data_IF_819615901179
#
_entry.id   IF_819615901179
#
_cell.length_a   1.000
_cell.length_b   1.000
_cell.length_c   1.000
_cell.angle_alpha   90.00
_cell.angle_beta   90.00
_cell.angle_gamma   90.00
#
_symmetry.space_group_name_H-M   'P 1'
#
loop_
_entity.id
_entity.type
_entity.pdbx_description
1 polymer ?
#
# COMPACT_ATOMS: atom_id res chain seq x y z
N UNK A 1 54.41 -41.23 -28.57
CA UNK A 1 53.76 -40.18 -28.78
C UNK A 1 54.71 -39.30 -28.48
N UNK A 2 54.68 -37.81 -29.24
CA UNK A 2 55.94 -36.80 -29.23
C UNK A 2 55.04 -36.52 -28.10
N UNK A 3 56.25 -35.13 -27.18
CA UNK A 3 55.42 -34.20 -26.73
C UNK A 3 54.77 -33.65 -27.22
N UNK A 4 54.84 -32.90 -28.43
CA UNK A 4 53.56 -32.31 -29.29
C UNK A 4 52.33 -32.74 -28.68
N UNK A 5 52.12 -33.76 -29.28
CA UNK A 5 50.99 -35.06 -29.07
C UNK A 5 50.48 -35.07 -27.21
N UNK A 6 50.90 -35.23 -26.08
CA UNK A 6 50.49 -34.27 -24.74
C UNK A 6 49.90 -33.24 -24.73
N UNK A 7 50.82 -32.33 -25.30
CA UNK A 7 50.62 -30.85 -24.82
C UNK A 7 49.29 -30.78 -25.85
N UNK A 8 48.75 -31.71 -26.88
CA UNK A 8 47.69 -30.97 -27.53
C UNK A 8 46.52 -32.04 -26.38
N UNK A 9 46.61 -32.70 -26.32
CA UNK A 9 45.70 -33.42 -25.53
C UNK A 9 45.70 -32.68 -24.07
N UNK A 10 46.35 -32.35 -23.53
CA UNK A 10 46.11 -31.41 -22.23
C UNK A 10 45.19 -30.11 -22.28
N UNK A 11 45.56 -29.47 -23.97
CA UNK A 11 44.94 -28.50 -24.67
C UNK A 11 42.98 -28.89 -24.77
N UNK A 12 43.20 -29.69 -25.12
CA UNK A 12 41.59 -30.61 -24.94
C UNK A 12 40.94 -30.52 -23.71
N UNK A 13 41.68 -30.92 -23.38
CA UNK A 13 40.86 -31.56 -21.83
C UNK A 13 40.48 -29.95 -20.69
N UNK A 14 41.58 -29.22 -21.16
CA UNK A 14 41.50 -27.88 -20.55
C UNK A 14 40.31 -27.09 -20.77
N UNK A 15 40.31 -26.95 -22.76
CA UNK A 15 38.83 -26.44 -23.32
C UNK A 15 37.77 -27.37 -22.80
N UNK A 16 37.77 -28.29 -22.78
CA UNK A 16 36.32 -29.01 -22.35
C UNK A 16 36.32 -28.91 -21.02
N UNK A 17 37.14 -28.50 -20.57
CA UNK A 17 37.19 -28.69 -18.32
C UNK A 17 35.74 -26.67 -18.73
N UNK A 18 36.56 -25.90 -19.10
CA UNK A 18 36.25 -24.52 -18.98
C UNK A 18 34.71 -24.47 -20.07
N UNK A 19 34.63 -25.32 -21.05
CA UNK A 19 33.45 -25.05 -21.95
C UNK A 19 31.72 -25.68 -20.91
N UNK A 20 32.44 -26.79 -20.06
CA UNK A 20 31.89 -27.80 -19.11
C UNK A 20 31.47 -26.96 -17.64
N UNK A 21 32.37 -26.00 -17.44
CA UNK A 21 31.65 -25.03 -16.53
C UNK A 21 31.15 -23.56 -16.65
N UNK A 22 31.35 -23.32 -18.15
CA UNK A 22 30.99 -22.14 -18.65
C UNK A 22 28.85 -22.48 -18.76
N UNK A 23 28.91 -23.79 -19.54
CA UNK A 23 27.51 -24.43 -19.71
C UNK A 23 27.15 -24.50 -17.92
N UNK A 24 28.00 -24.96 -17.20
CA UNK A 24 26.98 -25.20 -15.81
C UNK A 24 26.68 -23.51 -15.14
N UNK A 25 28.17 -22.64 -15.24
CA UNK A 25 27.19 -21.53 -15.04
C UNK A 25 26.26 -20.73 -15.54
N UNK A 26 25.95 -20.79 -16.72
CA UNK A 26 25.18 -20.21 -17.77
C UNK A 26 23.84 -20.73 -17.12
N UNK A 27 23.49 -22.36 -16.98
CA UNK A 27 22.56 -22.81 -16.60
C UNK A 27 21.98 -22.48 -14.70
N UNK A 28 23.10 -22.18 -14.21
CA UNK A 28 22.57 -21.74 -12.99
C UNK A 28 22.18 -20.49 -13.26
N UNK A 29 22.78 -19.21 -14.00
CA UNK A 29 22.28 -18.03 -14.11
C UNK A 29 20.31 -18.53 -14.32
N UNK A 30 20.79 -19.20 -15.71
CA UNK A 30 18.95 -19.25 -15.94
C UNK A 30 18.05 -19.49 -15.47
N UNK A 31 18.53 -20.70 -14.16
CA UNK A 31 17.66 -21.19 -12.58
C UNK A 31 17.32 -20.28 -12.24
N UNK A 32 18.39 -19.61 -11.90
CA UNK A 32 18.04 -17.86 -10.59
C UNK A 32 17.15 -17.10 -11.62
N UNK A 33 17.19 -17.12 -12.56
CA UNK A 33 16.85 -15.67 -13.46
C UNK A 33 14.87 -16.17 -13.27
N UNK A 34 14.78 -17.85 -13.76
CA UNK A 34 13.50 -18.59 -13.79
C UNK A 34 12.98 -18.37 -12.55
N UNK A 35 13.70 -18.97 -11.24
CA UNK A 35 12.83 -18.76 -10.17
C UNK A 35 12.83 -17.26 -9.58
N UNK A 36 12.86 -16.19 -10.08
CA UNK A 36 13.14 -14.80 -9.72
C UNK A 36 11.80 -14.27 -10.39
N UNK A 37 11.77 -14.84 -11.88
CA UNK A 37 10.39 -14.38 -12.60
C UNK A 37 9.11 -15.07 -12.14
N UNK A 38 9.52 -16.50 -11.65
CA UNK A 38 8.27 -17.07 -11.22
C UNK A 38 7.67 -16.37 -9.84
N UNK A 39 8.76 -15.85 -8.54
CA UNK A 39 8.26 -15.36 -7.53
C UNK A 39 7.54 -13.81 -7.99
N UNK A 40 7.91 -13.83 -9.24
CA UNK A 40 7.45 -12.30 -9.47
C UNK A 40 5.69 -12.50 -10.00
N UNK A 41 5.53 -13.33 -10.82
CA UNK A 41 4.40 -13.85 -11.26
C UNK A 41 3.62 -14.19 -9.79
N UNK A 42 3.69 -15.10 -9.32
CA UNK A 42 3.28 -15.66 -7.42
C UNK A 42 3.16 -14.57 -7.00
N UNK A 43 3.81 -13.80 -6.84
CA UNK A 43 3.65 -12.22 -6.04
C UNK A 43 2.35 -11.87 -6.59
N UNK A 44 2.67 -11.95 -7.61
CA UNK A 44 0.95 -10.65 -8.49
C UNK A 44 0.31 -11.53 -8.80
N UNK A 45 0.16 -12.57 -8.96
CA UNK A 45 -1.33 -13.77 -8.96
C UNK A 45 -1.94 -13.24 -7.35
N UNK A 46 -1.02 -13.54 -6.27
CA UNK A 46 -1.82 -13.28 -4.95
C UNK A 46 -1.85 -12.14 -4.43
N UNK A 47 -1.34 -11.08 -5.17
CA UNK A 47 -1.79 -9.46 -5.06
C UNK A 47 -3.48 -9.71 -5.54
N UNK A 48 -3.60 -10.11 -6.95
CA UNK A 48 -4.91 -9.68 -7.64
C UNK A 48 -5.49 -10.35 -7.08
N UNK A 49 -5.29 -12.13 -6.52
CA UNK A 49 -6.27 -12.26 -5.80
C UNK A 49 -6.51 -11.89 -4.63
N UNK A 50 -6.28 -10.77 -3.42
CA UNK A 50 -6.25 -10.44 -2.53
C UNK A 50 -7.52 -9.38 -2.54
N UNK A 51 -6.69 -8.40 -3.63
CA UNK A 51 -7.59 -7.18 -4.59
C UNK A 51 -9.52 -7.80 -4.62
N UNK A 52 -9.12 -9.00 -5.47
CA UNK A 52 -10.70 -9.12 -6.05
C UNK A 52 -11.39 -10.03 -4.47
N UNK A 53 -10.95 -9.80 -3.62
CA UNK A 53 -11.60 -10.40 -2.44
C UNK A 53 -12.20 -9.04 -1.43
N UNK A 54 -10.71 -8.37 -1.66
CA UNK A 54 -11.33 -6.89 -0.63
C UNK A 54 -12.53 -6.27 -1.45
N UNK A 55 -12.38 -6.01 -2.87
CA UNK A 55 -13.60 -5.16 -3.72
C UNK A 55 -14.87 -6.61 -3.42
N UNK A 56 -14.79 -7.67 -3.41
CA UNK A 56 -16.33 -8.47 -3.25
C UNK A 56 -16.75 -8.33 -1.26
N UNK A 57 -16.23 -7.93 -0.78
CA UNK A 57 -16.82 -7.83 0.75
C UNK A 57 -17.78 -6.55 -0.07
N UNK A 58 -17.06 -5.38 0.52
CA UNK A 58 -18.30 -4.02 0.21
C UNK A 58 -19.12 -4.11 -1.00
N UNK A 59 -18.75 -4.81 -1.80
CA UNK A 59 -20.04 -5.30 -3.06
C UNK A 59 -20.97 -6.12 -2.71
N UNK A 60 -20.46 -7.17 -2.04
CA UNK A 60 -21.87 -8.00 -1.26
C UNK A 60 -22.73 -6.94 -0.11
N UNK A 61 -21.71 -6.06 0.58
CA UNK A 61 -22.60 -5.48 1.27
C UNK A 61 -23.39 -4.35 1.05
N UNK A 62 -23.33 -3.85 -0.57
CA UNK A 62 -23.76 -2.67 -1.34
C UNK A 62 -25.38 -3.72 -1.93
N UNK A 63 -25.09 -4.80 -2.52
CA UNK A 63 -25.96 -5.56 -3.17
C UNK A 63 -26.96 -6.12 -1.92
N UNK A 64 -26.42 -6.51 -0.68
CA UNK A 64 -27.04 -7.25 0.22
C UNK A 64 -28.10 -6.08 1.10
N UNK A 65 -27.18 -4.94 1.12
CA UNK A 65 -28.25 -3.44 1.90
C UNK A 65 -28.95 -3.01 1.00
N UNK A 66 -28.70 -3.27 -0.55
CA UNK A 66 -30.13 -2.59 -1.38
C UNK A 66 -30.98 -3.45 -1.49
N UNK A 67 -30.87 -5.09 -1.70
CA UNK A 67 -32.04 -6.17 -1.37
C UNK A 67 -32.71 -5.63 -0.01
N UNK A 68 -32.45 -5.51 1.06
CA UNK A 68 -32.84 -5.66 2.01
C UNK A 68 -33.63 -4.19 2.41
N UNK A 69 -32.59 -2.95 1.61
CA UNK A 69 -33.79 -1.56 1.64
C UNK A 69 -34.89 -1.78 0.92
N UNK A 70 -34.84 -2.37 -0.49
CA UNK A 70 -35.90 -2.58 -0.89
C UNK A 70 -37.39 -3.29 -0.87
N UNK A 71 -37.31 -4.92 0.13
CA UNK A 71 -37.86 -5.23 0.66
C UNK A 71 -38.23 -4.25 1.92
N UNK A 72 -38.07 -3.53 2.59
CA UNK A 72 -38.13 -2.92 3.84
C UNK A 72 -38.61 -1.52 3.31
N UNK A 73 -38.90 -1.18 2.33
CA UNK A 73 -39.51 -0.08 1.98
C UNK A 73 -40.44 0.80 2.32
N UNK A 74 -41.22 0.39 2.94
CA UNK A 74 -42.25 0.44 4.21
C UNK A 74 -42.05 0.94 5.67
N UNK A 75 -40.37 0.98 5.62
CA UNK A 75 -40.15 1.01 7.26
C UNK A 75 -38.72 2.05 6.64
N UNK A 76 -39.32 3.52 6.53
CA UNK A 76 -38.17 4.32 6.74
C UNK A 76 -36.74 4.26 7.57
N UNK A 77 -36.83 3.77 8.66
CA UNK A 77 -35.87 3.95 9.55
C UNK A 77 -34.77 2.88 8.84
N UNK A 78 -34.92 1.55 8.49
CA UNK A 78 -34.58 0.46 8.36
C UNK A 78 -33.76 0.74 6.63
N UNK A 79 -34.35 1.70 5.85
CA UNK A 79 -33.93 2.35 5.09
C UNK A 79 -32.80 3.28 4.89
N UNK A 80 -32.83 3.86 6.32
CA UNK A 80 -31.75 4.72 6.51
C UNK A 80 -30.57 4.21 6.64
N UNK A 81 -30.54 2.99 7.64
CA UNK A 81 -29.49 2.48 8.02
C UNK A 81 -28.73 1.85 6.51
N UNK A 82 -29.70 1.41 5.62
CA UNK A 82 -29.43 0.19 4.54
C UNK A 82 -28.82 1.24 3.97
N UNK A 83 -28.89 2.55 3.41
CA UNK A 83 -28.28 3.52 2.84
C UNK A 83 -26.87 4.05 3.33
N UNK A 84 -26.77 3.91 4.92
CA UNK A 84 -25.74 4.94 5.52
C UNK A 84 -24.74 3.45 5.03
N UNK A 85 -25.30 2.03 5.87
CA UNK A 85 -24.17 0.96 5.36
C UNK A 85 -23.71 0.85 3.77
N UNK A 86 -24.54 0.95 2.61
CA UNK A 86 -24.04 1.06 1.14
C UNK A 86 -23.41 2.35 0.92
N UNK A 87 -23.02 3.96 1.71
CA UNK A 87 -22.21 4.47 1.36
C UNK A 87 -21.13 4.67 1.98
N UNK A 88 -21.04 3.53 3.11
CA UNK A 88 -19.54 3.54 4.17
C UNK A 88 -19.13 2.27 3.20
N UNK A 89 -19.63 1.04 2.68
CA UNK A 89 -19.09 0.64 1.82
C UNK A 89 -19.03 1.08 0.28
N UNK A 90 -19.53 1.84 -0.04
CA UNK A 90 -19.15 2.34 -1.31
C UNK A 90 -17.76 3.46 -1.26
N UNK A 91 -17.75 3.99 0.04
CA UNK A 91 -16.54 5.08 0.25
C UNK A 91 -15.37 3.68 0.68
N UNK A 92 -15.38 3.01 1.58
CA UNK A 92 -14.20 1.84 1.16
C UNK A 92 -13.92 1.26 0.18
N UNK A 93 -15.06 1.02 -1.14
CA UNK A 93 -14.61 0.57 -2.10
C UNK A 93 -13.73 1.32 -3.32
N UNK A 94 -13.92 3.39 -3.20
CA UNK A 94 -13.88 4.06 -3.76
C UNK A 94 -12.09 4.09 -3.29
N UNK A 95 -12.10 4.12 -1.39
CA UNK A 95 -10.13 4.13 -1.23
C UNK A 95 -9.48 3.08 -1.90
N UNK A 96 -9.95 1.66 -2.21
CA UNK A 96 -8.85 0.08 -2.37
C UNK A 96 -9.38 1.01 -4.38
N UNK A 97 -9.95 1.26 -4.84
CA UNK A 97 -9.50 1.76 -6.29
C UNK A 97 -8.53 2.39 -6.45
N UNK A 98 -8.70 3.81 -5.57
CA UNK A 98 -7.37 5.00 -5.34
C UNK A 98 -6.45 3.82 -5.22
N UNK A 99 -6.31 3.41 -4.24
CA UNK A 99 -4.96 2.81 -4.40
C UNK A 99 -4.31 1.63 -5.27
N UNK A 100 -5.27 1.02 -5.61
CA UNK A 100 -4.93 0.43 -7.30
C UNK A 100 -4.43 1.04 -8.39
N UNK A 101 -5.08 2.19 -8.33
CA UNK A 101 -4.20 3.26 -9.18
C UNK A 101 -3.18 3.61 -8.88
N UNK A 102 -2.76 3.89 -7.80
CA UNK A 102 -1.73 4.76 -7.41
C UNK A 102 -0.50 3.79 -7.07
N UNK A 103 -1.02 2.47 -7.04
CA UNK A 103 0.31 1.23 -7.00
C UNK A 103 0.52 1.11 -8.71
N UNK A 104 -0.45 0.63 -9.51
CA UNK A 104 -0.54 0.63 -11.00
C UNK A 104 0.83 1.94 -11.24
N UNK A 105 0.36 3.67 -11.67
CA UNK A 105 0.94 4.36 -11.37
C UNK A 105 2.69 4.19 -10.92
N UNK A 106 2.95 4.05 -9.91
CA UNK A 106 4.31 3.83 -9.25
C UNK A 106 4.73 2.42 -10.09
N UNK A 107 4.32 1.69 -10.44
CA UNK A 107 4.55 0.52 -11.09
C UNK A 107 5.27 0.65 -12.71
N UNK A 108 4.45 1.77 -12.89
CA UNK A 108 4.54 2.51 -14.76
C UNK A 108 5.79 3.54 -14.34
N UNK A 109 6.35 3.69 -13.35
CA UNK A 109 6.99 5.13 -13.54
C UNK A 109 6.58 7.00 -13.38
N UNK A 110 5.47 6.23 -13.48
CA UNK A 110 4.12 7.43 -13.67
C UNK A 110 3.93 8.38 -12.97
N UNK A 111 4.03 8.04 -11.43
CA UNK A 111 3.31 8.43 -9.94
C UNK A 111 4.29 9.63 -10.28
N UNK A 112 3.67 10.98 -10.07
CA UNK A 112 4.39 12.24 -9.89
C UNK A 112 3.77 13.07 -8.26
N UNK A 113 4.81 13.61 -7.68
CA UNK A 113 4.07 14.24 -6.52
C UNK A 113 4.05 15.62 -7.30
N UNK A 114 3.20 16.57 -6.79
CA UNK A 114 2.74 17.76 -7.59
C UNK A 114 2.73 19.03 -5.82
N UNK A 115 4.46 19.05 -5.28
CA UNK A 115 4.84 20.08 -4.40
C UNK A 115 4.14 21.13 -4.74
N UNK A 116 3.94 21.99 -3.46
CA UNK A 116 3.24 23.21 -3.30
C UNK A 116 3.47 23.80 -2.04
N UNK A 117 3.85 24.91 -1.96
CA UNK A 117 3.78 24.93 -0.40
C UNK A 117 2.73 24.91 0.23
N UNK A 118 2.48 24.29 1.53
CA UNK A 118 1.48 23.98 2.21
C UNK A 118 1.60 24.14 3.67
N UNK A 119 0.83 24.98 3.86
CA UNK A 119 0.80 25.68 5.67
C UNK A 119 0.71 24.22 6.79
N UNK A 120 1.85 24.30 7.65
CA UNK A 120 1.77 23.07 8.34
C UNK A 120 0.35 23.02 9.40
N UNK A 121 0.30 24.47 9.87
CA UNK A 121 -1.19 24.96 10.64
C UNK A 121 -2.35 23.92 9.36
N UNK A 122 -2.32 24.40 8.64
CA UNK A 122 -4.20 23.60 8.17
C UNK A 122 -3.65 21.95 7.39
N UNK A 123 -2.76 21.63 7.58
CA UNK A 123 -2.32 20.23 7.66
C UNK A 123 -2.43 19.62 9.24
N UNK A 124 -2.23 20.15 9.77
CA UNK A 124 -2.80 19.52 11.29
C UNK A 124 -4.14 19.82 11.81
N UNK A 125 -4.73 21.09 11.02
CA UNK A 125 -5.97 20.71 11.16
C UNK A 125 -6.69 19.78 10.70
N UNK A 126 -6.49 19.72 9.45
CA UNK A 126 -6.98 18.28 8.38
C UNK A 126 -6.53 17.00 9.40
N UNK A 127 -5.75 16.75 9.70
CA UNK A 127 -5.70 15.79 10.24
C UNK A 127 -6.96 15.90 11.81
N UNK A 128 -6.67 16.75 13.12
CA UNK A 128 -7.45 16.60 14.15
C UNK A 128 -9.01 16.42 13.37
N UNK A 129 -9.64 17.50 12.38
CA UNK A 129 -10.65 17.30 12.18
C UNK A 129 -11.10 15.76 11.80
N UNK A 130 -9.85 14.99 10.99
CA UNK A 130 -10.44 13.48 10.95
C UNK A 130 -10.63 12.76 11.22
N UNK A 131 -9.17 13.11 12.73
CA UNK A 131 -9.10 12.05 13.62
C UNK A 131 -9.78 12.01 15.12
N UNK A 132 -9.99 12.89 15.34
CA UNK A 132 -10.77 12.97 16.75
C UNK A 132 -12.35 12.54 16.50
N UNK A 133 -12.97 13.13 15.75
CA UNK A 133 -13.91 12.31 15.77
C UNK A 133 -14.17 10.59 15.89
N UNK A 134 -13.41 10.28 15.20
CA UNK A 134 -13.22 8.85 14.83
C UNK A 134 -12.48 7.99 16.23
N UNK A 135 -11.74 8.90 17.51
CA UNK A 135 -11.24 8.65 18.74
C UNK A 135 -12.01 8.37 19.68
N UNK A 136 -13.08 9.31 19.32
CA UNK A 136 -14.08 10.00 19.93
C UNK A 136 -15.00 8.82 20.56
N UNK A 137 -15.52 8.08 18.82
CA UNK A 137 -16.63 7.49 18.91
C UNK A 137 -16.26 6.15 19.56
N UNK A 138 -14.86 5.79 19.39
CA UNK A 138 -14.47 4.18 20.48
C UNK A 138 -13.55 4.60 21.27
N UNK A 139 -13.86 5.74 22.24
CA UNK A 139 -13.44 5.78 23.51
C UNK A 139 -12.34 6.11 23.66
N UNK A 140 -11.56 6.86 22.32
CA UNK A 140 -9.89 6.86 22.54
C UNK A 140 -9.92 8.40 22.68
N UNK A 141 -8.46 8.76 23.51
CA UNK A 141 -7.76 9.68 23.69
C UNK A 141 -7.31 10.11 22.87
N UNK A 142 -7.26 11.24 21.92
CA UNK A 142 -6.66 11.73 20.81
C UNK A 142 -5.34 12.94 21.40
N UNK A 143 -4.13 12.94 21.72
CA UNK A 143 -3.07 13.66 21.65
C UNK A 143 -2.07 14.32 20.30
N UNK A 144 -2.90 15.63 20.48
CA UNK A 144 -1.63 16.19 18.96
C UNK A 144 -0.88 16.99 19.71
N UNK A 145 0.19 17.34 19.33
CA UNK A 145 1.20 18.83 19.66
C UNK A 145 2.04 18.45 18.51
N UNK A 146 2.36 19.97 18.27
CA UNK A 146 3.63 20.58 17.81
C UNK A 146 3.04 21.55 16.77
N UNK A 147 3.73 22.17 15.77
CA UNK A 147 3.24 22.38 14.77
C UNK A 147 3.31 24.36 14.88
N UNK A 148 3.27 25.08 16.37
CA UNK A 148 3.64 25.96 16.77
C UNK A 148 4.09 27.12 15.57
N UNK A 149 4.62 26.81 14.59
CA UNK A 149 5.25 28.21 14.27
C UNK A 149 4.39 28.28 12.61
N UNK A 150 4.08 29.12 11.96
CA UNK A 150 3.64 29.47 10.56
C UNK A 150 4.57 29.13 9.68
N UNK A 151 5.00 27.83 9.51
CA UNK A 151 5.61 27.25 8.54
C UNK A 151 5.36 26.66 7.12
N UNK A 152 5.55 26.85 6.61
CA UNK A 152 5.15 26.86 4.98
C UNK A 152 6.13 25.39 4.46
N UNK A 153 5.73 24.17 4.08
CA UNK A 153 6.38 22.45 4.14
C UNK A 153 5.94 22.71 2.59
N UNK A 154 7.52 22.40 1.90
CA UNK A 154 7.31 21.89 0.41
C UNK A 154 6.64 20.83 0.07
N UNK A 155 5.24 20.23 -0.05
CA UNK A 155 5.08 18.69 -0.27
C UNK A 155 3.54 19.18 -1.31
N UNK A 156 3.53 17.44 -1.44
CA UNK A 156 1.73 17.45 -2.16
C UNK A 156 1.03 17.35 -0.92
N UNK A 157 -0.12 18.30 -0.66
CA UNK A 157 -0.74 18.21 0.49
C UNK A 157 -1.65 16.76 0.20
N UNK A 158 -2.25 16.47 -0.80
CA UNK A 158 -3.21 15.49 -1.23
C UNK A 158 -2.64 14.16 -0.43
N UNK A 159 -1.68 14.37 -1.19
CA UNK A 159 -0.65 12.96 -0.74
C UNK A 159 0.09 12.70 0.74
N UNK A 160 0.40 13.86 1.58
CA UNK A 160 0.27 14.18 2.64
C UNK A 160 -0.63 13.54 3.37
N UNK A 161 -1.38 14.17 3.22
CA UNK A 161 -2.93 13.96 3.64
C UNK A 161 -2.96 12.64 3.71
N UNK A 162 -3.36 11.63 2.80
CA UNK A 162 -3.32 10.41 2.13
C UNK A 162 -2.77 9.69 3.05
N UNK A 163 -1.27 10.06 3.08
CA UNK A 163 -0.51 9.18 4.09
C UNK A 163 -0.75 9.07 5.14
N UNK A 164 -1.16 10.39 5.80
CA UNK A 164 -1.38 10.00 7.72
C UNK A 164 -3.09 9.77 7.95
N UNK A 165 -3.97 10.05 6.93
CA UNK A 165 -5.26 9.22 7.28
C UNK A 165 -5.01 8.12 6.87
N UNK A 166 -4.29 7.16 6.44
CA UNK A 166 -3.71 5.96 6.73
C UNK A 166 -3.59 5.26 7.75
N UNK A 167 -2.38 5.82 8.00
CA UNK A 167 -1.75 6.11 9.41
C UNK A 167 -2.12 6.07 10.76
N UNK A 168 -3.52 7.01 10.71
CA UNK A 168 -3.69 7.34 11.81
C UNK A 168 -5.01 6.75 11.64
N UNK A 169 -5.70 6.12 10.22
CA UNK A 169 -6.79 5.46 10.70
C UNK A 169 -6.77 4.00 10.81
N UNK A 170 -5.87 3.42 10.43
CA UNK A 170 -4.61 2.52 11.08
C UNK A 170 -4.69 2.47 12.72
N UNK A 171 -4.14 3.68 13.32
CA UNK A 171 -3.94 3.48 14.80
C UNK A 171 -5.20 3.57 15.73
N UNK A 172 -6.56 4.40 15.12
CA UNK A 172 -7.90 3.87 15.36
C UNK A 172 -7.79 2.76 15.57
N UNK A 173 -8.10 2.32 14.22
CA UNK A 173 -8.83 0.66 14.37
C UNK A 173 -8.28 -0.66 15.59
N UNK A 174 -6.35 -0.43 15.59
CA UNK A 174 -6.20 -0.88 16.71
C UNK A 174 -6.00 -0.79 17.60
N UNK A 175 -5.78 0.34 18.01
CA UNK A 175 -6.09 1.08 19.66
C UNK A 175 -7.32 0.37 20.23
N UNK A 176 -7.15 -0.02 21.59
CA UNK A 176 -8.34 -0.81 22.06
C UNK A 176 -9.37 0.63 22.81
N UNK A 177 -10.69 0.30 22.58
CA UNK A 177 -11.26 1.37 23.70
C UNK A 177 -10.91 1.43 24.87
N UNK A 178 -10.60 3.49 25.28
CA UNK A 178 -9.93 3.40 26.44
C UNK A 178 -8.19 3.85 26.65
N UNK A 179 -7.52 3.49 25.16
CA UNK A 179 -6.20 3.91 24.80
C UNK A 179 -5.72 4.63 24.28
N UNK A 180 -4.74 5.49 24.03
CA UNK A 180 -4.38 6.52 23.66
C UNK A 180 -4.04 6.70 22.49
N UNK A 181 -3.81 7.93 21.33
CA UNK A 181 -3.15 7.68 20.28
C UNK A 181 -2.74 9.06 20.22
N UNK A 182 -0.95 9.61 20.34
CA UNK A 182 -0.05 10.71 20.28
C UNK A 182 0.18 11.06 19.16
N UNK A 183 0.07 11.99 18.33
CA UNK A 183 0.43 12.88 17.11
C UNK A 183 1.04 13.91 17.33
N UNK A 184 2.59 13.73 16.94
CA UNK A 184 3.67 15.19 17.56
C UNK A 184 4.19 15.25 16.27
N UNK A 185 4.39 16.74 16.06
CA UNK A 185 5.28 17.33 14.99
C UNK A 185 6.64 18.39 15.18
N UNK A 186 7.50 17.70 15.48
CA UNK A 186 9.04 18.22 15.71
C UNK A 186 9.55 18.51 14.49
N UNK A 187 10.31 19.71 14.64
CA UNK A 187 11.40 20.56 13.93
C UNK A 187 12.47 20.03 14.27
N UNK A 188 13.40 19.20 13.43
CA UNK A 188 15.13 18.85 13.98
C UNK A 188 15.94 19.80 12.83
N UNK A 189 16.65 20.96 13.84
CA UNK A 189 17.82 21.37 12.70
C UNK A 189 18.63 20.35 12.19
N UNK A 190 18.72 19.49 10.70
CA UNK A 190 20.02 18.85 10.71
C UNK A 190 21.00 20.02 10.76
N UNK A 191 22.18 19.98 11.25
CA UNK A 191 23.61 20.26 11.22
C UNK A 191 24.26 19.30 10.69
#
# INVERSE_FOLDING_TARGET
MGESGILLLIFLLLLGAILAVSIVLIRKAERERDEALQHVADARTDFLSRISNDIKTPMNVIMGMTAVGLEESDHPEKMVECLGKIDTASRFLMGLLNDLVDVSMIELGRFRLHPKPYALEDFMEAIRDMTEPECAKKGITFHMSGGENSLNVMVDPIRLEQLFFNLLGNAVKFTPEGGEISFRVCNYAVH
#
